data_IF_551473210245
#
_entry.id   IF_551473210245
#
_cell.length_a   1.000
_cell.length_b   1.000
_cell.length_c   1.000
_cell.angle_alpha   90.00
_cell.angle_beta   90.00
_cell.angle_gamma   90.00
#
_symmetry.space_group_name_H-M   'P 1'
#
loop_
_entity.id
_entity.type
_entity.pdbx_description
1 polymer ?
#
# COMPACT_ATOMS: atom_id res chain seq x y z
N UNK A 1 2.30 -8.96 21.00
CA UNK A 1 1.32 -7.70 21.35
C UNK A 1 1.60 -7.20 19.83
N UNK A 2 0.94 -7.56 18.72
CA UNK A 2 1.69 -7.28 17.21
C UNK A 2 0.86 -5.88 17.42
N UNK A 3 1.69 -4.72 17.12
CA UNK A 3 1.42 -3.82 16.55
C UNK A 3 1.25 -3.37 15.04
N UNK A 4 0.42 -3.75 14.30
CA UNK A 4 -0.37 -3.96 13.15
C UNK A 4 -0.03 -2.54 12.99
N UNK A 5 1.08 -2.10 12.11
CA UNK A 5 1.32 -1.01 11.66
C UNK A 5 0.45 -0.72 10.07
N UNK A 6 -0.90 -0.14 10.76
CA UNK A 6 -1.99 -0.05 10.08
C UNK A 6 -1.47 1.91 9.58
N UNK A 7 -0.89 1.68 8.11
CA UNK A 7 -0.61 2.51 6.52
C UNK A 7 -1.91 3.33 6.68
N UNK A 8 -1.31 4.62 7.40
CA UNK A 8 -2.69 5.59 7.26
C UNK A 8 -2.99 6.23 5.81
N UNK A 9 -4.06 7.06 5.22
CA UNK A 9 -4.02 7.59 3.96
C UNK A 9 -3.55 9.15 3.60
N UNK A 10 -2.38 9.42 3.22
CA UNK A 10 -1.82 10.64 3.26
C UNK A 10 -2.65 11.75 2.76
N UNK A 11 -4.31 11.04 2.66
CA UNK A 11 -5.14 12.30 1.94
C UNK A 11 -6.22 12.82 2.52
N UNK A 12 -6.90 11.14 3.30
CA UNK A 12 -8.01 11.11 4.53
C UNK A 12 -7.78 10.99 5.38
N UNK A 13 -6.54 10.43 6.21
CA UNK A 13 -6.03 9.70 7.00
C UNK A 13 -6.36 8.41 7.53
N UNK A 14 -7.72 8.22 6.13
CA UNK A 14 -7.93 6.72 6.53
C UNK A 14 -7.13 5.44 6.84
N UNK A 15 -8.13 4.54 6.93
CA UNK A 15 -6.77 2.89 6.61
C UNK A 15 -6.95 2.72 5.51
N UNK A 16 -5.66 2.35 4.89
CA UNK A 16 -4.90 1.90 4.04
C UNK A 16 -4.81 0.26 4.17
N UNK A 17 -5.65 -0.40 3.24
CA UNK A 17 -5.67 -1.51 3.48
C UNK A 17 -5.23 -2.36 1.97
N UNK A 18 -3.79 -3.62 2.57
CA UNK A 18 -3.28 -3.74 1.59
C UNK A 18 -4.24 -4.81 0.81
N UNK A 19 -4.09 -4.22 -1.04
CA UNK A 19 -4.97 -5.06 -1.93
C UNK A 19 -4.31 -6.04 -2.46
N UNK A 20 -2.88 -6.45 -1.97
CA UNK A 20 -1.72 -7.37 -2.31
C UNK A 20 -0.71 -6.65 -3.23
N UNK A 21 0.08 -7.56 -3.60
CA UNK A 21 1.52 -7.36 -4.67
C UNK A 21 0.47 -7.27 -6.18
N UNK A 22 0.85 -6.56 -7.45
CA UNK A 22 1.51 -6.75 -8.64
C UNK A 22 2.29 -6.84 -9.41
N UNK A 23 2.54 -7.81 -9.91
CA UNK A 23 3.61 -7.63 -10.92
C UNK A 23 3.70 -6.80 -12.07
N UNK A 24 4.36 -6.07 -12.58
CA UNK A 24 4.98 -5.59 -13.68
C UNK A 24 6.06 -5.84 -14.40
N UNK A 25 6.22 -6.45 -15.43
CA UNK A 25 7.71 -6.86 -15.79
C UNK A 25 8.03 -7.97 -14.66
N UNK A 26 9.41 -7.48 -14.34
CA UNK A 26 10.33 -8.39 -13.50
C UNK A 26 9.81 -7.18 -11.60
N UNK A 27 8.90 -6.57 -11.66
CA UNK A 27 9.21 -5.74 -10.61
C UNK A 27 7.72 -5.86 -9.81
N UNK A 28 7.72 -6.54 -8.61
CA UNK A 28 6.67 -6.30 -7.95
C UNK A 28 6.17 -4.84 -7.29
N UNK A 29 4.59 -4.81 -7.31
CA UNK A 29 4.48 -3.38 -6.55
C UNK A 29 3.34 -4.25 -5.31
N UNK A 30 3.71 -3.26 -4.69
CA UNK A 30 2.49 -3.40 -3.37
C UNK A 30 1.35 -2.43 -3.67
N UNK A 31 0.09 -3.01 -3.70
CA UNK A 31 -0.91 -1.87 -3.92
C UNK A 31 -1.41 -1.80 -2.51
N UNK A 32 -1.96 -0.57 -1.90
CA UNK A 32 -2.73 -0.47 -1.14
C UNK A 32 -3.77 0.57 -0.99
N UNK A 33 -5.03 0.01 -1.16
CA UNK A 33 -6.20 0.77 -0.96
C UNK A 33 -6.92 1.41 -0.19
N UNK A 34 -7.07 2.77 0.57
CA UNK A 34 -7.66 3.72 1.33
C UNK A 34 -9.29 3.20 1.62
N UNK A 35 -9.64 2.21 2.29
CA UNK A 35 -10.95 2.15 2.39
C UNK A 35 -12.18 3.48 2.74
N UNK A 36 -11.47 4.54 2.99
CA UNK A 36 -12.43 5.21 2.99
C UNK A 36 -12.37 6.39 2.04
N UNK A 37 -11.62 7.21 1.40
CA UNK A 37 -11.44 7.30 -0.21
C UNK A 37 -11.03 7.04 -1.25
N UNK A 38 -10.99 5.31 -1.04
CA UNK A 38 -10.70 4.93 -2.49
C UNK A 38 -9.30 5.02 -2.83
N UNK A 39 -8.74 6.05 -1.94
CA UNK A 39 -7.52 6.44 -3.00
C UNK A 39 -6.30 5.23 -3.26
N UNK A 40 -5.43 4.53 -3.94
CA UNK A 40 -4.59 3.39 -4.46
C UNK A 40 -3.18 3.97 -4.27
N UNK A 41 -2.56 3.66 -3.36
CA UNK A 41 -0.88 3.84 -3.53
C UNK A 41 -0.37 2.76 -3.82
N UNK A 42 0.46 3.10 -5.08
CA UNK A 42 1.28 2.06 -5.38
C UNK A 42 2.72 2.01 -5.20
N UNK A 43 3.33 0.90 -4.31
CA UNK A 43 5.10 0.86 -3.81
C UNK A 43 5.86 0.11 -4.71
N UNK A 44 6.74 0.19 -4.87
CA UNK A 44 7.58 -0.73 -5.71
C UNK A 44 8.18 -1.52 -4.40
N UNK A 45 8.14 -2.63 -4.77
CA UNK A 45 9.44 -3.92 -3.98
C UNK A 45 10.37 -4.14 -5.08
N UNK A 46 11.80 -3.15 -4.56
CA UNK A 46 12.67 -3.72 -5.16
C UNK A 46 13.79 -2.52 -5.55
N UNK A 47 13.02 -1.47 -4.76
CA UNK A 47 14.12 -0.27 -5.02
C UNK A 47 15.00 -0.07 -3.65
N UNK A 48 15.52 -0.57 -3.61
CA UNK A 48 16.43 -0.33 -2.03
C UNK A 48 17.68 -0.72 -3.17
N UNK A 49 18.18 0.62 -2.86
CA UNK A 49 19.56 1.03 -3.65
C UNK A 49 20.94 0.80 -2.43
#
# INVERSE_FOLDING_TARGET
>A
MDLEIKKKCPKCDGILENKGSRFSGDVEYFVSQCNKCKHEIVKCLGLEE
#
